data_IF_330572274390
#
_entry.id   IF_330572274390
#
_cell.length_a   1.000
_cell.length_b   1.000
_cell.length_c   1.000
_cell.angle_alpha   90.00
_cell.angle_beta   90.00
_cell.angle_gamma   90.00
#
_symmetry.space_group_name_H-M   'P 1'
#
loop_
_entity.id
_entity.type
_entity.pdbx_description
1 polymer ?
#
# COMPACT_ATOMS: atom_id res chain seq x y z
N UNK A 1 -4.12 -81.66 24.19
CA UNK A 1 -3.07 -82.86 23.87
C UNK A 1 -3.93 -83.66 22.72
N UNK A 2 -2.76 -83.81 21.44
CA UNK A 2 -1.84 -83.63 20.99
C UNK A 2 -1.51 -84.12 19.59
N UNK A 3 -1.37 -82.69 18.82
CA UNK A 3 0.18 -82.79 17.76
C UNK A 3 0.71 -84.48 17.67
N UNK A 4 0.27 -84.18 16.47
CA UNK A 4 1.12 -85.10 15.52
C UNK A 4 1.09 -84.52 14.05
N UNK A 5 1.96 -83.88 13.82
CA UNK A 5 2.95 -82.83 12.28
C UNK A 5 2.81 -84.15 11.98
N UNK A 6 2.69 -84.59 10.33
CA UNK A 6 3.74 -85.36 9.21
C UNK A 6 3.16 -84.14 7.98
N UNK A 7 4.85 -84.48 7.18
CA UNK A 7 5.00 -83.34 6.14
C UNK A 7 5.15 -84.07 4.78
N UNK A 8 4.98 -83.17 3.56
CA UNK A 8 5.71 -82.92 2.53
C UNK A 8 5.55 -83.89 1.24
N UNK A 9 5.26 -83.92 -0.03
CA UNK A 9 5.95 -83.15 -1.24
C UNK A 9 5.40 -82.36 -1.60
N UNK A 10 6.30 -81.25 -2.44
CA UNK A 10 6.05 -80.19 -3.05
C UNK A 10 5.49 -80.85 -4.42
N UNK A 11 4.38 -79.95 -5.20
CA UNK A 11 3.81 -80.30 -6.22
C UNK A 11 4.44 -78.91 -6.91
N UNK A 12 5.18 -79.38 -8.37
CA UNK A 12 5.97 -78.55 -9.08
C UNK A 12 4.87 -77.76 -9.93
N UNK A 13 4.46 -76.09 -10.19
CA UNK A 13 3.92 -75.72 -10.23
C UNK A 13 4.72 -74.63 -11.45
N UNK A 14 4.10 -74.35 -12.63
CA UNK A 14 4.92 -74.06 -13.94
C UNK A 14 5.21 -72.64 -14.04
N UNK A 15 6.47 -72.35 -14.64
CA UNK A 15 7.58 -71.06 -15.29
C UNK A 15 5.86 -70.68 -16.37
N UNK A 16 5.00 -69.79 -16.26
CA UNK A 16 4.53 -68.99 -17.13
C UNK A 16 5.64 -67.41 -17.57
N UNK A 17 5.97 -67.90 -18.71
CA UNK A 17 6.43 -66.53 -19.23
C UNK A 17 6.42 -65.37 -19.06
N UNK A 18 7.60 -64.89 -18.94
CA UNK A 18 7.84 -63.59 -19.09
C UNK A 18 7.51 -63.24 -20.69
N UNK A 19 6.91 -61.72 -20.86
CA UNK A 19 6.66 -61.39 -22.25
C UNK A 19 8.43 -60.39 -22.19
N UNK A 20 9.18 -61.03 -23.27
CA UNK A 20 10.43 -59.64 -23.32
C UNK A 20 9.56 -58.96 -24.76
N UNK A 21 9.06 -57.79 -24.87
CA UNK A 21 9.19 -56.38 -25.54
C UNK A 21 9.40 -55.47 -24.80
N UNK A 22 10.52 -54.38 -24.68
CA UNK A 22 10.24 -53.95 -26.28
C UNK A 22 9.97 -52.33 -25.86
N UNK A 23 10.64 -51.43 -25.34
CA UNK A 23 10.00 -50.06 -24.70
C UNK A 23 11.14 -49.31 -23.81
N UNK A 24 12.10 -48.68 -24.61
CA UNK A 24 13.25 -47.98 -24.70
C UNK A 24 12.92 -46.37 -24.53
N UNK A 25 11.73 -46.51 -23.62
CA UNK A 25 11.36 -44.70 -23.01
C UNK A 25 10.83 -44.95 -21.79
N UNK A 26 11.20 -43.83 -21.39
CA UNK A 26 10.81 -43.57 -19.90
C UNK A 26 11.38 -43.87 -18.67
N UNK A 27 12.81 -44.21 -18.34
CA UNK A 27 13.08 -44.01 -17.04
C UNK A 27 13.26 -43.34 -16.05
N UNK A 28 13.45 -42.01 -17.14
CA UNK A 28 13.55 -40.78 -16.55
C UNK A 28 12.39 -39.55 -15.99
N UNK A 29 11.72 -40.15 -15.96
CA UNK A 29 10.62 -39.18 -15.78
C UNK A 29 10.00 -39.33 -14.60
N UNK A 30 9.78 -40.60 -13.86
CA UNK A 30 9.50 -41.15 -12.68
C UNK A 30 10.04 -40.33 -11.70
N UNK A 31 11.53 -40.48 -11.29
CA UNK A 31 12.14 -40.16 -10.80
C UNK A 31 12.81 -38.86 -10.73
N UNK A 32 12.10 -37.93 -11.55
CA UNK A 32 12.01 -36.37 -11.47
C UNK A 32 10.87 -35.99 -10.87
N UNK A 33 9.22 -36.26 -11.13
CA UNK A 33 8.52 -36.44 -10.68
C UNK A 33 8.17 -36.33 -8.88
N UNK A 34 8.98 -37.80 -8.36
CA UNK A 34 9.00 -38.09 -7.34
C UNK A 34 10.14 -37.43 -6.36
N UNK A 35 10.63 -36.45 -7.25
CA UNK A 35 11.66 -35.54 -6.44
C UNK A 35 11.48 -34.21 -6.08
N UNK A 36 10.15 -34.11 -6.86
CA UNK A 36 9.50 -32.92 -6.92
C UNK A 36 8.86 -32.75 -5.79
N UNK A 37 7.49 -34.18 -5.56
CA UNK A 37 6.58 -33.93 -4.85
C UNK A 37 7.53 -34.28 -3.10
N UNK A 38 8.46 -35.22 -3.07
CA UNK A 38 8.79 -35.10 -1.79
C UNK A 38 9.72 -33.81 -1.09
N UNK A 39 10.30 -32.91 -2.14
CA UNK A 39 10.91 -32.02 -1.65
C UNK A 39 10.27 -30.35 -1.47
N UNK A 40 9.22 -30.30 -2.21
CA UNK A 40 8.13 -29.68 -2.38
C UNK A 40 8.05 -29.40 -0.79
N UNK A 41 7.44 -29.99 0.30
CA UNK A 41 7.27 -29.80 1.97
C UNK A 41 8.25 -28.95 2.54
N UNK A 42 9.82 -29.41 1.96
CA UNK A 42 11.11 -28.76 2.38
C UNK A 42 10.69 -27.18 2.13
N UNK A 43 10.94 -27.03 0.99
CA UNK A 43 11.15 -26.31 0.25
C UNK A 43 10.56 -24.71 1.02
N UNK A 44 8.81 -25.22 0.94
CA UNK A 44 7.97 -24.54 1.50
C UNK A 44 8.19 -24.11 3.02
N UNK A 45 8.55 -25.17 4.13
CA UNK A 45 8.94 -25.40 5.27
C UNK A 45 10.42 -23.75 5.32
N UNK A 46 11.04 -24.26 4.74
CA UNK A 46 12.43 -23.55 4.51
C UNK A 46 12.05 -21.98 4.09
N UNK A 47 10.80 -21.91 3.50
CA UNK A 47 10.45 -20.33 2.53
C UNK A 47 9.83 -19.68 3.69
N UNK A 48 8.83 -20.60 4.63
CA UNK A 48 8.42 -20.20 5.97
C UNK A 48 9.22 -19.48 7.24
N UNK A 49 10.18 -20.08 7.11
CA UNK A 49 11.53 -20.12 8.20
C UNK A 49 12.06 -18.63 7.93
N UNK A 50 12.51 -18.70 6.70
CA UNK A 50 13.23 -17.22 5.78
C UNK A 50 12.06 -15.54 6.36
N UNK A 51 10.80 -16.18 5.89
CA UNK A 51 9.87 -15.21 5.93
C UNK A 51 9.87 -15.07 7.51
N UNK A 52 9.76 -15.91 8.81
CA UNK A 52 9.51 -15.95 10.23
C UNK A 52 10.54 -15.33 10.66
N UNK A 53 12.13 -15.54 10.12
CA UNK A 53 13.56 -14.87 10.30
C UNK A 53 12.77 -13.02 9.88
N UNK A 54 12.70 -12.65 8.80
CA UNK A 54 12.71 -11.62 8.12
C UNK A 54 11.68 -10.78 9.46
N UNK A 55 10.69 -11.20 9.90
CA UNK A 55 9.76 -10.62 10.67
C UNK A 55 10.56 -10.46 12.27
N UNK A 56 10.95 -11.43 12.45
CA UNK A 56 11.95 -11.70 13.60
C UNK A 56 12.96 -10.25 13.90
N UNK A 57 13.94 -10.37 13.12
CA UNK A 57 14.96 -9.59 12.55
C UNK A 57 14.07 -7.63 12.73
N UNK A 58 12.99 -7.54 11.98
CA UNK A 58 12.16 -6.67 11.88
C UNK A 58 11.40 -6.12 13.09
N UNK A 59 11.16 -7.13 13.75
CA UNK A 59 10.60 -6.91 15.17
C UNK A 59 11.95 -6.48 16.22
N UNK A 60 12.85 -7.04 16.14
CA UNK A 60 14.37 -7.16 17.04
C UNK A 60 14.68 -5.64 16.69
N UNK A 61 14.84 -5.14 15.41
CA UNK A 61 15.08 -3.52 14.92
C UNK A 61 13.95 -2.90 15.19
N UNK A 62 12.56 -2.70 15.24
CA UNK A 62 11.26 -1.80 16.26
C UNK A 62 12.09 -2.05 17.47
N UNK A 63 12.00 -2.97 17.92
CA UNK A 63 12.44 -2.94 19.79
C UNK A 63 13.63 -1.98 20.26
N UNK A 64 14.56 -2.71 19.32
CA UNK A 64 16.05 -1.38 19.41
C UNK A 64 15.69 -0.12 18.70
N UNK A 65 14.94 0.22 18.15
CA UNK A 65 15.11 1.24 17.52
C UNK A 65 13.55 2.43 18.90
N UNK A 66 12.92 1.90 19.31
CA UNK A 66 12.15 1.94 20.56
C UNK A 66 13.29 2.21 22.02
N UNK A 67 14.07 1.41 22.13
CA UNK A 67 15.04 1.51 23.11
C UNK A 67 14.74 0.34 24.20
N UNK A 68 14.08 -0.91 23.54
CA UNK A 68 13.83 -2.04 24.17
C UNK A 68 14.62 -2.77 23.93
N UNK A 69 15.50 -3.72 24.99
CA UNK A 69 16.11 -4.91 24.34
C UNK A 69 15.07 -5.83 23.55
N UNK A 70 15.84 -6.42 22.26
CA UNK A 70 14.73 -7.05 21.59
C UNK A 70 14.41 -8.62 22.09
N UNK A 71 15.13 -9.05 23.14
CA UNK A 71 15.04 -10.38 23.72
C UNK A 71 13.92 -10.48 25.14
N UNK A 72 14.37 -9.37 26.05
CA UNK A 72 13.92 -9.12 27.54
C UNK A 72 12.51 -8.30 27.00
N UNK A 73 12.67 -7.46 26.04
CA UNK A 73 11.10 -5.90 26.28
C UNK A 73 11.61 -5.14 27.25
N UNK A 74 12.47 -5.00 28.15
CA UNK A 74 13.29 -4.14 29.12
C UNK A 74 13.93 -3.37 27.96
N UNK A 75 13.61 -2.08 28.99
CA UNK A 75 14.21 -0.69 28.44
C UNK A 75 15.84 -1.02 28.51
N UNK A 76 16.74 -0.83 27.31
CA UNK A 76 17.81 -1.05 27.18
C UNK A 76 18.98 0.12 27.84
N UNK A 77 19.49 0.08 28.90
CA UNK A 77 20.30 1.01 29.34
C UNK A 77 20.47 2.13 29.19
N UNK A 78 20.87 3.19 28.60
CA UNK A 78 21.00 4.20 27.81
C UNK A 78 22.64 4.04 27.51
N UNK A 79 23.19 3.13 26.89
CA UNK A 79 24.88 3.22 26.86
C UNK A 79 25.66 4.44 26.65
N UNK A 80 24.49 5.78 25.56
CA UNK A 80 25.13 6.69 25.51
C UNK A 80 24.83 7.74 27.06
N UNK A 81 26.07 8.37 27.13
CA UNK A 81 26.43 9.63 28.24
C UNK A 81 25.43 10.50 27.66
N UNK A 82 24.62 11.41 28.58
CA UNK A 82 23.80 12.16 27.38
C UNK A 82 24.48 13.67 26.89
N UNK A 83 25.71 13.48 27.42
CA UNK A 83 26.55 14.62 26.30
C UNK A 83 26.83 14.17 25.29
N UNK A 84 26.83 13.36 24.52
CA UNK A 84 27.10 12.44 23.23
C UNK A 84 26.01 13.02 22.39
N UNK A 85 24.97 12.18 23.39
CA UNK A 85 23.60 12.55 22.36
C UNK A 85 23.23 14.22 21.67
N UNK A 86 23.44 15.18 22.83
CA UNK A 86 23.55 16.50 22.99
C UNK A 86 24.25 16.79 21.71
N UNK A 87 25.77 16.51 21.97
CA UNK A 87 26.71 16.77 20.76
C UNK A 87 26.32 16.13 19.49
N UNK A 88 25.55 15.18 19.44
CA UNK A 88 25.04 14.35 17.90
C UNK A 88 23.73 15.35 18.05
N UNK A 89 23.47 15.64 18.75
CA UNK A 89 21.65 16.85 18.84
C UNK A 89 21.96 18.25 17.60
N UNK A 90 23.25 18.83 18.19
CA UNK A 90 23.64 19.96 17.95
C UNK A 90 24.40 19.53 16.41
N UNK A 91 25.33 18.40 16.13
CA UNK A 91 26.01 18.26 15.09
C UNK A 91 25.03 18.61 13.68
N UNK A 92 23.84 17.69 14.07
CA UNK A 92 22.39 17.70 13.52
C UNK A 92 21.39 18.82 12.76
N UNK A 93 21.77 19.39 13.86
CA UNK A 93 21.39 21.10 13.70
C UNK A 93 22.05 22.07 12.94
N UNK A 94 23.13 21.83 13.29
CA UNK A 94 24.32 23.00 12.17
C UNK A 94 24.26 21.82 10.60
N UNK A 95 23.85 20.59 10.96
CA UNK A 95 23.68 20.17 8.88
C UNK A 95 22.05 20.71 8.57
N UNK A 96 21.57 20.71 9.48
CA UNK A 96 19.92 21.09 9.02
C UNK A 96 20.38 22.92 8.32
N UNK A 97 20.94 23.28 9.02
CA UNK A 97 20.90 24.98 8.84
C UNK A 97 21.70 25.12 7.75
N UNK A 98 22.98 24.95 7.69
CA UNK A 98 23.87 24.18 6.47
C UNK A 98 22.91 24.18 5.32
N UNK A 99 21.85 23.14 5.27
CA UNK A 99 21.02 22.69 3.91
C UNK A 99 20.31 23.83 3.88
N UNK A 100 19.17 24.44 4.78
CA UNK A 100 18.67 26.22 4.80
C UNK A 100 19.22 27.44 3.65
N UNK A 101 20.65 27.05 4.25
CA UNK A 101 21.45 28.18 3.76
C UNK A 101 21.73 28.29 2.29
N UNK A 102 21.71 27.15 1.78
CA UNK A 102 22.10 26.64 0.68
C UNK A 102 21.04 26.67 0.14
N UNK A 103 20.16 26.36 0.24
CA UNK A 103 18.23 26.50 -0.26
C UNK A 103 17.85 28.03 -0.33
N UNK A 104 18.59 29.09 0.78
CA UNK A 104 18.25 30.21 0.80
C UNK A 104 19.29 31.17 -0.74
N UNK A 105 20.30 30.53 -0.83
CA UNK A 105 21.66 31.05 -1.82
C UNK A 105 20.73 30.43 -2.79
N UNK A 106 20.53 29.90 -3.04
CA UNK A 106 19.88 29.22 -4.68
C UNK A 106 18.49 29.89 -4.63
N UNK A 107 17.47 30.05 -3.55
CA UNK A 107 15.72 31.28 -4.02
C UNK A 107 16.69 32.65 -4.11
N UNK A 108 17.92 32.98 -3.51
CA UNK A 108 18.26 34.43 -3.43
C UNK A 108 18.95 34.52 -5.30
N UNK A 109 20.11 33.57 -5.68
CA UNK A 109 20.21 33.59 -7.17
C UNK A 109 19.16 33.43 -8.34
N UNK A 110 17.99 32.69 -7.95
CA UNK A 110 17.07 33.10 -8.70
C UNK A 110 16.50 33.65 -9.63
N UNK A 111 16.42 34.34 -7.94
CA UNK A 111 15.53 35.92 -7.66
C UNK A 111 16.54 37.31 -8.52
N UNK A 112 17.70 36.90 -8.21
CA UNK A 112 18.68 37.76 -8.87
C UNK A 112 18.77 37.16 -9.98
N UNK A 113 18.79 36.57 -10.81
CA UNK A 113 18.28 36.06 -12.05
C UNK A 113 17.64 36.66 -13.11
N UNK A 114 16.17 36.43 -12.70
CA UNK A 114 15.26 36.90 -12.62
C UNK A 114 14.86 38.39 -12.78
N UNK A 115 15.57 38.97 -11.73
CA UNK A 115 15.24 40.34 -11.39
C UNK A 115 16.39 40.95 -12.72
N UNK A 116 18.00 40.37 -13.15
CA UNK A 116 18.49 41.26 -13.92
C UNK A 116 17.80 41.18 -15.28
N UNK A 117 17.23 40.09 -15.42
CA UNK A 117 16.56 39.79 -16.95
C UNK A 117 15.88 40.67 -17.12
N UNK A 118 14.94 40.86 -15.96
CA UNK A 118 13.48 42.01 -16.15
C UNK A 118 13.82 43.26 -16.32
N UNK A 119 15.32 43.88 -15.28
CA UNK A 119 15.43 45.23 -14.80
C UNK A 119 17.30 45.29 -15.51
N UNK A 120 17.61 44.61 -17.22
CA UNK A 120 19.12 44.61 -17.52
C UNK A 120 19.48 45.99 -17.17
N UNK A 121 18.47 47.11 -17.30
CA UNK A 121 19.24 48.54 -17.46
C UNK A 121 19.65 49.11 -16.29
N UNK A 122 18.93 48.62 -15.26
CA UNK A 122 19.39 49.01 -13.87
C UNK A 122 19.85 47.57 -12.58
N UNK A 123 21.15 47.41 -12.88
CA UNK A 123 21.40 45.94 -12.27
C UNK A 123 21.91 46.19 -10.25
N UNK A 124 21.43 47.46 -9.86
CA UNK A 124 21.45 47.67 -8.89
C UNK A 124 19.71 46.87 -8.07
N UNK A 125 18.87 47.27 -8.65
CA UNK A 125 18.03 46.87 -8.47
C UNK A 125 17.89 45.63 -8.43
N UNK A 126 18.20 44.58 -9.07
CA UNK A 126 18.36 42.78 -9.39
C UNK A 126 19.37 42.74 -7.67
N UNK A 127 20.05 43.38 -7.56
CA UNK A 127 21.56 43.05 -6.53
C UNK A 127 20.24 43.20 -5.21
N UNK A 128 19.46 44.16 -5.22
CA UNK A 128 18.90 44.51 -4.24
C UNK A 128 17.87 43.57 -3.38
N UNK A 129 16.98 42.67 -4.69
CA UNK A 129 16.25 41.83 -4.84
C UNK A 129 16.45 40.56 -3.75
N UNK A 130 17.65 40.29 -4.54
CA UNK A 130 19.15 39.03 -4.24
C UNK A 130 19.20 39.21 -2.52
N UNK A 131 19.48 40.36 -2.51
CA UNK A 131 20.16 40.95 -0.56
C UNK A 131 18.82 40.63 0.08
N UNK A 132 17.64 41.35 -0.20
CA UNK A 132 16.84 41.45 0.56
C UNK A 132 16.10 39.88 0.86
N UNK A 133 15.85 39.03 -0.58
CA UNK A 133 15.77 37.53 -0.21
C UNK A 133 16.89 36.76 1.02
N UNK A 134 17.42 36.82 0.64
CA UNK A 134 18.69 36.41 1.18
C UNK A 134 18.51 37.12 2.51
N UNK A 135 18.42 38.05 3.14
CA UNK A 135 18.39 38.62 4.36
C UNK A 135 17.05 37.79 4.94
N UNK A 136 16.05 37.99 4.36
CA UNK A 136 14.76 37.44 5.01
C UNK A 136 15.02 35.80 5.34
N UNK A 137 15.78 34.97 4.34
CA UNK A 137 15.48 33.83 4.50
C UNK A 137 16.97 33.06 5.33
N UNK A 138 18.28 33.62 5.13
CA UNK A 138 18.95 33.60 6.38
C UNK A 138 18.62 33.72 7.49
N UNK A 139 17.46 35.29 7.96
CA UNK A 139 17.48 35.68 8.70
C UNK A 139 16.68 34.52 9.45
N UNK A 140 15.53 34.17 8.87
CA UNK A 140 14.23 32.79 9.36
C UNK A 140 15.26 31.27 9.90
N UNK A 141 16.35 31.11 8.75
CA UNK A 141 17.38 30.25 9.47
C UNK A 141 18.15 30.18 10.31
N UNK A 142 18.14 31.25 10.58
CA UNK A 142 19.03 31.43 11.99
C UNK A 142 18.12 31.51 13.18
N UNK A 143 17.06 32.41 13.01
CA UNK A 143 15.90 32.20 14.28
C UNK A 143 15.60 30.70 14.72
N UNK A 144 15.61 29.98 12.99
CA UNK A 144 15.00 28.58 13.49
C UNK A 144 15.92 28.02 13.96
N UNK A 145 17.02 27.85 14.18
CA UNK A 145 18.30 27.60 14.42
C UNK A 145 18.53 27.83 16.18
N UNK A 146 18.78 29.20 16.43
CA UNK A 146 18.76 28.98 17.69
C UNK A 146 17.27 28.80 18.65
N UNK A 147 16.26 29.00 18.06
CA UNK A 147 15.38 28.29 18.98
C UNK A 147 15.24 26.39 19.41
N UNK A 148 16.07 25.73 18.04
CA UNK A 148 16.43 24.26 18.27
C UNK A 148 17.98 24.41 19.11
N UNK A 149 18.74 25.08 19.06
CA UNK A 149 19.86 24.73 19.58
C UNK A 149 19.66 25.33 21.62
N UNK A 150 18.79 26.35 21.53
CA UNK A 150 18.16 26.72 23.00
C UNK A 150 17.65 25.73 23.54
N UNK A 151 16.73 24.80 23.09
CA UNK A 151 16.02 23.57 23.06
C UNK A 151 16.53 22.24 23.57
N UNK A 152 17.98 22.72 22.85
CA UNK A 152 18.73 21.44 23.12
C UNK A 152 19.83 21.31 23.99
N UNK A 153 19.58 22.68 24.53
CA UNK A 153 20.56 23.55 25.88
C UNK A 153 19.43 23.33 27.00
N UNK A 154 18.52 23.44 26.89
CA UNK A 154 17.41 23.37 27.92
C UNK A 154 17.47 24.75 28.77
N UNK A 155 17.69 26.22 27.48
CA UNK A 155 17.41 27.25 27.91
C UNK A 155 16.41 27.59 28.25
N UNK A 156 15.53 27.21 27.36
CA UNK A 156 14.11 27.71 27.48
C UNK A 156 13.38 27.31 28.33
N UNK A 157 12.43 27.91 29.11
CA UNK A 157 11.08 27.80 30.28
C UNK A 157 9.96 27.16 29.52
N UNK A 158 9.82 26.01 30.06
CA UNK A 158 8.66 25.62 29.48
C UNK A 158 7.19 26.32 28.86
N UNK A 159 6.97 27.13 27.75
CA UNK A 159 5.73 27.46 27.10
C UNK A 159 5.75 26.70 26.09
N UNK A 160 5.52 25.41 26.22
CA UNK A 160 4.77 24.91 25.15
C UNK A 160 5.56 24.75 24.00
N UNK A 161 6.42 23.92 24.06
CA UNK A 161 7.36 23.62 22.99
C UNK A 161 6.95 22.27 22.42
N UNK A 162 6.77 21.75 20.88
CA UNK A 162 6.16 20.76 20.69
C UNK A 162 7.47 20.10 20.27
N UNK A 163 7.89 18.82 21.57
CA UNK A 163 8.51 17.91 21.21
C UNK A 163 8.37 17.47 20.26
N UNK A 164 9.29 17.46 19.71
CA UNK A 164 9.18 17.10 17.64
C UNK A 164 8.96 15.44 17.77
N UNK A 165 7.78 15.10 16.94
CA UNK A 165 6.93 13.53 17.41
C UNK A 165 8.36 12.67 16.76
N UNK A 166 9.71 12.98 16.87
CA UNK A 166 11.11 11.74 16.94
C UNK A 166 11.58 10.96 17.76
N UNK A 167 10.90 11.46 18.95
CA UNK A 167 11.33 11.25 20.53
C UNK A 167 10.23 10.58 21.64
N UNK A 168 9.24 9.69 21.42
CA UNK A 168 8.47 9.27 21.96
C UNK A 168 7.91 7.90 20.81
N UNK A 169 8.57 6.87 20.70
CA UNK A 169 8.45 5.51 19.56
C UNK A 169 7.82 4.46 20.69
N UNK A 170 6.36 4.80 20.87
CA UNK A 170 5.77 3.85 22.03
C UNK A 170 5.40 2.53 20.82
N UNK A 171 5.65 1.49 21.18
CA UNK A 171 4.73 0.52 20.32
C UNK A 171 3.30 0.41 19.81
N UNK A 172 2.84 0.97 21.34
CA UNK A 172 1.42 0.59 21.36
C UNK A 172 0.37 2.08 21.06
N UNK A 173 1.26 3.23 20.58
CA UNK A 173 0.72 4.40 20.20
C UNK A 173 0.31 4.32 18.96
N UNK A 174 -1.45 4.03 18.52
CA UNK A 174 -2.24 4.12 17.80
C UNK A 174 -1.69 5.37 17.07
N UNK A 175 -1.07 5.53 15.98
CA UNK A 175 -0.94 6.59 15.35
C UNK A 175 -1.78 7.54 14.95
N UNK A 176 -2.07 8.59 15.78
CA UNK A 176 -2.95 9.15 15.92
C UNK A 176 -2.32 10.22 14.50
N UNK A 177 -3.09 10.44 13.24
CA UNK A 177 -2.74 11.48 12.50
C UNK A 177 -3.34 12.65 13.05
N UNK A 178 -1.56 13.37 13.08
CA UNK A 178 -2.04 14.76 13.63
C UNK A 178 -3.18 15.48 12.69
N UNK A 179 -4.18 15.70 13.21
CA UNK A 179 -4.96 16.87 11.89
C UNK A 179 -4.00 17.98 12.29
N UNK A 180 -3.97 18.90 10.70
CA UNK A 180 -3.66 20.22 11.00
C UNK A 180 -4.09 21.07 11.74
N UNK A 181 -3.51 22.03 12.42
CA UNK A 181 -4.39 23.20 13.21
C UNK A 181 -5.32 23.62 11.74
N UNK A 182 -6.36 24.21 11.98
CA UNK A 182 -7.31 24.63 11.48
C UNK A 182 -7.08 26.27 11.17
N UNK A 183 -6.54 26.77 10.15
CA UNK A 183 -5.83 27.79 9.76
C UNK A 183 -7.19 28.80 9.24
N UNK A 184 -7.74 29.63 10.38
CA UNK A 184 -8.68 30.51 10.12
C UNK A 184 -8.08 31.02 8.75
N UNK A 185 -9.74 30.96 7.88
CA UNK A 185 -9.74 32.15 6.57
C UNK A 185 -8.58 31.86 5.60
N UNK A 186 -8.32 30.70 5.20
CA UNK A 186 -7.04 30.16 3.91
C UNK A 186 -7.68 29.98 2.58
N UNK A 187 -8.26 30.48 1.75
CA UNK A 187 -9.08 30.05 0.25
C UNK A 187 -8.37 28.88 0.42
N UNK A 188 -9.45 27.91 -0.20
CA UNK A 188 -8.77 26.18 -0.21
C UNK A 188 -7.73 26.41 -1.39
N UNK A 189 -6.43 25.63 -0.74
CA UNK A 189 -5.58 25.57 -1.60
C UNK A 189 -5.99 24.69 -2.59
N UNK A 190 -5.71 24.74 -4.06
CA UNK A 190 -6.31 24.02 -4.82
C UNK A 190 -5.18 22.20 -4.63
N UNK A 191 -6.23 21.80 -4.22
CA UNK A 191 -5.81 20.45 -4.36
C UNK A 191 -5.66 19.66 -5.52
N UNK A 192 -4.77 19.57 -5.87
CA UNK A 192 -4.51 18.62 -7.18
C UNK A 192 -4.65 17.40 -6.95
N UNK A 193 -6.02 16.77 -7.33
CA UNK A 193 -6.20 15.78 -7.41
C UNK A 193 -5.99 14.98 -8.62
N UNK A 194 -4.86 13.97 -8.35
CA UNK A 194 -4.28 13.16 -9.40
C UNK A 194 -5.21 12.76 -10.40
N UNK A 195 -4.65 12.10 -11.43
CA UNK A 195 -5.42 11.73 -12.62
C UNK A 195 -5.88 10.35 -12.39
N UNK A 196 -7.01 9.94 -12.39
CA UNK A 196 -7.41 8.60 -12.06
C UNK A 196 -6.92 7.67 -12.21
N UNK A 197 -6.72 6.09 -12.31
CA UNK A 197 -5.92 4.93 -13.03
C UNK A 197 -6.65 4.09 -13.49
N UNK A 198 -8.04 4.75 -13.77
CA UNK A 198 -8.71 3.62 -14.96
C UNK A 198 -8.70 4.91 -15.73
N UNK A 199 -7.93 4.52 -17.11
CA UNK A 199 -8.00 4.71 -18.74
C UNK A 199 -9.64 3.81 -18.91
N UNK A 200 -10.71 4.41 -19.00
CA UNK A 200 -11.50 4.04 -19.85
C UNK A 200 -12.94 5.18 -20.36
N UNK A 201 -12.73 5.98 -21.22
CA UNK A 201 -13.79 7.14 -21.59
C UNK A 201 -14.96 5.89 -21.45
N UNK A 202 -15.61 6.61 -20.07
CA UNK A 202 -16.97 6.47 -20.18
C UNK A 202 -17.98 7.46 -20.88
N UNK A 203 -18.48 6.74 -21.60
CA UNK A 203 -19.76 7.20 -22.92
C UNK A 203 -20.72 7.41 -21.11
N UNK A 204 -20.97 8.48 -21.23
CA UNK A 204 -21.83 9.31 -20.23
C UNK A 204 -23.35 9.23 -21.02
N UNK A 205 -24.20 8.34 -21.15
CA UNK A 205 -25.46 8.41 -21.78
C UNK A 205 -25.79 9.75 -21.00
N UNK A 206 -26.27 10.55 -22.08
CA UNK A 206 -27.09 11.74 -21.82
C UNK A 206 -28.53 11.99 -21.24
N UNK A 207 -28.84 10.76 -20.65
CA UNK A 207 -30.22 10.45 -20.13
C UNK A 207 -30.49 11.87 -18.41
N UNK A 208 -30.81 12.91 -19.09
CA UNK A 208 -31.20 13.75 -17.81
C UNK A 208 -32.10 13.39 -16.73
N UNK A 209 -31.57 12.27 -15.38
CA UNK A 209 -32.30 12.54 -14.93
C UNK A 209 -31.69 12.45 -13.23
N UNK A 210 -31.52 13.72 -13.27
CA UNK A 210 -30.96 14.66 -11.89
C UNK A 210 -31.97 13.80 -10.62
N UNK A 211 -31.55 12.69 -10.16
CA UNK A 211 -32.33 12.30 -9.33
C UNK A 211 -31.96 11.03 -8.87
N UNK A 212 -30.51 10.94 -8.44
CA UNK A 212 -30.21 9.89 -7.09
C UNK A 212 -29.74 11.35 -6.73
N UNK A 213 -30.69 11.54 -5.26
CA UNK A 213 -30.57 12.32 -4.26
C UNK A 213 -30.09 11.68 -3.01
N UNK A 214 -29.83 9.98 -2.99
CA UNK A 214 -29.17 9.32 -2.04
C UNK A 214 -28.29 8.33 -2.98
N UNK A 215 -27.34 8.37 -2.83
CA UNK A 215 -26.34 7.19 -3.06
C UNK A 215 -26.36 5.87 -2.83
N UNK A 216 -27.06 5.83 -1.09
CA UNK A 216 -27.62 4.60 -0.82
C UNK A 216 -28.36 3.99 -1.12
N UNK A 217 -29.39 4.05 -1.83
CA UNK A 217 -30.45 3.35 -2.61
C UNK A 217 -29.98 2.74 -3.51
N UNK A 218 -28.57 3.45 -4.39
CA UNK A 218 -28.11 2.41 -5.60
C UNK A 218 -27.54 1.21 -4.79
N UNK A 219 -26.43 1.97 -3.54
CA UNK A 219 -25.94 0.57 -2.66
C UNK A 219 -26.56 -0.16 -2.21
N UNK A 220 -27.66 -0.33 -1.70
CA UNK A 220 -29.27 -0.72 -1.34
C UNK A 220 -29.20 -1.84 -2.58
N UNK A 221 -29.29 -1.06 -3.71
CA UNK A 221 -29.59 -2.53 -5.08
C UNK A 221 -29.03 -3.21 -5.44
N UNK A 222 -27.29 -3.01 -5.20
CA UNK A 222 -26.41 -3.39 -5.61
C UNK A 222 -26.08 -4.73 -4.04
N UNK A 223 -26.67 -4.32 -2.93
CA UNK A 223 -26.24 -5.05 -1.95
C UNK A 223 -27.64 -6.22 -1.80
N UNK A 224 -28.88 -5.70 -2.39
CA UNK A 224 -29.56 -6.72 -2.85
C UNK A 224 -29.34 -8.03 -3.63
N UNK A 225 -28.83 -7.65 -4.51
CA UNK A 225 -28.17 -8.28 -5.77
C UNK A 225 -27.40 -9.07 -5.61
N UNK A 226 -26.64 -8.37 -4.70
CA UNK A 226 -24.89 -9.62 -3.73
C UNK A 226 -25.54 -10.54 -3.28
N UNK A 227 -26.98 -10.52 -2.35
CA UNK A 227 -27.59 -11.45 -1.02
C UNK A 227 -28.08 -12.24 -2.12
N UNK A 228 -28.80 -12.03 -3.37
CA UNK A 228 -29.71 -13.18 -3.78
C UNK A 228 -28.80 -14.02 -5.00
N UNK A 229 -27.40 -13.70 -5.02
CA UNK A 229 -26.69 -14.85 -5.79
C UNK A 229 -26.82 -16.06 -5.37
N UNK A 230 -27.09 -16.62 -7.28
CA UNK A 230 -27.45 -18.68 -6.89
C UNK A 230 -25.67 -19.29 -7.82
N UNK A 231 -25.81 -19.93 -7.12
CA UNK A 231 -24.66 -20.92 -7.11
C UNK A 231 -24.59 -21.29 -9.10
N UNK A 232 -25.81 -21.39 -9.56
CA UNK A 232 -26.14 -21.59 -10.85
C UNK A 232 -25.91 -20.30 -11.91
N UNK A 233 -25.45 -19.05 -11.37
CA UNK A 233 -24.97 -17.89 -12.03
C UNK A 233 -23.53 -17.63 -12.28
N UNK A 234 -22.98 -18.32 -11.80
CA UNK A 234 -21.76 -17.98 -11.26
C UNK A 234 -20.90 -17.52 -12.64
N UNK A 235 -21.36 -18.09 -14.01
CA UNK A 235 -20.33 -16.96 -14.93
C UNK A 235 -21.20 -15.69 -15.06
N UNK A 236 -21.99 -15.17 -14.67
CA UNK A 236 -22.50 -13.45 -14.26
C UNK A 236 -21.66 -13.19 -13.51
N UNK A 237 -21.35 -14.14 -12.12
CA UNK A 237 -20.30 -13.64 -10.80
C UNK A 237 -19.32 -13.05 -11.64
N UNK A 238 -18.36 -14.20 -12.52
CA UNK A 238 -17.19 -13.48 -13.01
C UNK A 238 -17.30 -12.55 -13.62
N UNK A 239 -18.70 -11.74 -14.49
CA UNK A 239 -18.03 -10.70 -15.19
C UNK A 239 -18.44 -9.23 -14.25
N UNK A 240 -19.47 -9.92 -12.85
CA UNK A 240 -19.62 -8.89 -12.02
C UNK A 240 -17.76 -8.53 -11.37
N UNK A 241 -17.08 -9.86 -10.90
CA UNK A 241 -15.82 -9.66 -10.62
C UNK A 241 -14.69 -8.98 -11.41
N UNK A 242 -14.71 -8.88 -12.52
CA UNK A 242 -13.84 -8.39 -13.54
C UNK A 242 -14.30 -7.01 -13.68
N UNK A 243 -15.81 -6.79 -13.30
CA UNK A 243 -16.11 -5.06 -13.61
C UNK A 243 -15.63 -4.66 -12.43
N UNK A 244 -15.70 -4.85 -11.06
CA UNK A 244 -15.71 -4.51 -9.97
C UNK A 244 -14.34 -3.41 -10.00
N UNK A 245 -13.51 -3.36 -10.48
CA UNK A 245 -12.46 -2.01 -10.26
C UNK A 245 -13.05 -1.23 -11.20
N UNK A 246 -13.93 -0.86 -12.07
CA UNK A 246 -14.32 -0.11 -13.20
C UNK A 246 -15.59 0.48 -12.65
N UNK A 247 -16.36 -0.33 -11.86
CA UNK A 247 -17.34 0.28 -11.35
C UNK A 247 -17.23 1.21 -9.99
N UNK A 248 -15.96 0.77 -9.44
CA UNK A 248 -15.51 1.70 -8.14
C UNK A 248 -14.76 2.59 -8.65
N UNK A 249 -14.32 2.77 -9.70
CA UNK A 249 -13.35 3.63 -10.77
C UNK A 249 -14.26 4.85 -10.50
N UNK A 250 -15.65 4.28 -11.37
CA UNK A 250 -16.84 5.27 -11.51
C UNK A 250 -17.02 6.25 -10.43
N UNK A 251 -17.47 5.30 -9.08
CA UNK A 251 -17.75 5.71 -7.90
C UNK A 251 -16.80 6.78 -7.19
N UNK A 252 -15.77 6.29 -7.31
CA UNK A 252 -14.89 7.34 -7.44
C UNK A 252 -14.34 8.72 -8.09
N UNK A 253 -14.65 8.26 -9.19
CA UNK A 253 -14.92 10.09 -10.24
C UNK A 253 -16.14 10.90 -9.59
N UNK A 254 -17.36 9.99 -9.19
CA UNK A 254 -17.91 10.62 -9.17
C UNK A 254 -17.87 11.64 -7.37
N UNK A 255 -17.01 11.33 -6.66
CA UNK A 255 -16.29 12.00 -5.91
C UNK A 255 -15.94 13.07 -6.06
N UNK A 256 -14.45 12.96 -7.08
CA UNK A 256 -13.83 13.93 -7.52
C UNK A 256 -15.01 15.06 -8.53
N UNK A 257 -15.51 15.00 -8.98
CA UNK A 257 -16.71 15.84 -9.67
C UNK A 257 -17.30 16.73 -8.73
N UNK A 258 -17.94 15.86 -7.54
CA UNK A 258 -18.47 16.53 -6.46
C UNK A 258 -17.35 17.23 -5.58
N UNK A 259 -16.39 17.21 -5.38
CA UNK A 259 -15.05 18.14 -4.53
C UNK A 259 -15.06 19.34 -6.27
N UNK A 260 -14.62 19.14 -7.35
CA UNK A 260 -14.53 20.36 -8.28
C UNK A 260 -15.79 21.07 -8.43
N UNK A 261 -17.21 20.24 -8.12
CA UNK A 261 -18.59 21.58 -8.17
C UNK A 261 -18.78 22.00 -7.07
N UNK A 262 -18.29 21.48 -5.91
CA UNK A 262 -18.90 21.92 -4.59
C UNK A 262 -17.49 23.10 -4.06
N UNK A 263 -16.27 23.10 -4.64
CA UNK A 263 -15.60 24.42 -4.50
C UNK A 263 -16.29 25.36 -5.78
N UNK A 264 -16.49 25.08 -6.79
CA UNK A 264 -16.92 26.36 -7.90
C UNK A 264 -18.42 27.29 -8.04
N UNK A 265 -19.15 25.81 -7.65
CA UNK A 265 -20.57 26.86 -8.11
C UNK A 265 -21.56 26.34 -6.34
N UNK A 266 -21.01 26.13 -5.70
CA UNK A 266 -21.80 25.68 -4.60
C UNK A 266 -21.32 26.47 -2.95
N UNK A 267 -21.76 27.25 -1.80
CA UNK A 267 -21.27 27.94 -1.14
C UNK A 267 -21.51 26.62 0.14
N UNK A 268 -20.41 25.61 -0.33
CA UNK A 268 -19.78 24.61 1.05
C UNK A 268 -18.66 25.25 1.50
N UNK A 269 -18.52 24.61 2.83
CA UNK A 269 -17.08 25.48 3.98
C UNK A 269 -16.28 24.42 3.05
N UNK A 270 -14.75 25.28 2.70
CA UNK A 270 -13.88 24.61 2.24
C UNK A 270 -13.11 23.41 3.26
N UNK A 271 -13.59 23.14 4.49
CA UNK A 271 -12.86 21.39 5.36
C UNK A 271 -14.08 20.91 4.49
N UNK A 272 -15.32 20.84 4.31
CA UNK A 272 -16.16 19.92 3.67
C UNK A 272 -15.10 19.11 2.00
N UNK A 273 -14.87 19.88 1.09
CA UNK A 273 -14.25 20.10 0.25
C UNK A 273 -13.13 19.19 0.42
N UNK A 274 -12.09 19.08 1.35
CA UNK A 274 -10.83 18.49 1.60
C UNK A 274 -11.31 17.14 2.67
N UNK A 275 -12.23 17.40 3.29
CA UNK A 275 -12.79 15.57 3.56
C UNK A 275 -12.94 14.64 2.28
N UNK A 276 -13.71 15.61 1.21
CA UNK A 276 -14.32 15.08 0.48
C UNK A 276 -12.91 14.16 -0.67
N UNK A 277 -11.95 15.07 -0.86
CA UNK A 277 -10.51 14.85 -1.32
C UNK A 277 -10.40 13.68 -0.78
N UNK A 278 -10.49 13.79 1.05
CA UNK A 278 -9.75 12.76 1.61
C UNK A 278 -10.37 11.08 1.25
N UNK A 279 -11.94 11.48 1.19
CA UNK A 279 -12.44 9.75 0.56
C UNK A 279 -11.89 9.48 -1.17
N UNK A 280 -11.58 10.77 -1.88
CA UNK A 280 -11.56 10.29 -3.24
C UNK A 280 -9.82 9.73 -3.05
N UNK A 281 -8.83 9.94 -1.90
CA UNK A 281 -7.78 9.57 -2.19
C UNK A 281 -7.48 8.26 -0.89
N UNK A 282 -8.65 7.83 -0.40
CA UNK A 282 -9.21 6.72 0.29
C UNK A 282 -9.48 5.61 -0.76
N UNK A 283 -10.79 6.13 -1.71
CA UNK A 283 -10.84 5.35 -3.09
C UNK A 283 -9.76 4.67 -3.98
N UNK A 284 -8.90 5.41 -4.11
CA UNK A 284 -7.63 5.18 -4.98
C UNK A 284 -6.93 3.77 -4.39
N UNK A 285 -6.95 3.46 -3.13
CA UNK A 285 -6.34 2.60 -2.49
C UNK A 285 -7.50 1.20 -2.33
N UNK A 286 -8.93 1.52 -2.30
CA UNK A 286 -9.50 0.34 -2.45
C UNK A 286 -9.97 -0.08 -3.93
N UNK A 287 -9.95 0.70 -4.78
CA UNK A 287 -9.54 0.45 -6.31
C UNK A 287 -8.45 -0.64 -6.88
N UNK A 288 -7.20 0.07 -5.95
CA UNK A 288 -6.24 -0.42 -5.88
C UNK A 288 -5.87 -2.10 -5.49
N UNK A 289 -6.61 -1.91 -4.43
CA UNK A 289 -6.97 -3.65 -3.95
C UNK A 289 -7.79 -4.38 -4.70
N UNK A 290 -8.71 -4.22 -5.55
CA UNK A 290 -9.46 -4.77 -6.31
C UNK A 290 -9.11 -4.66 -7.39
N UNK A 291 -8.49 -4.20 -7.58
CA UNK A 291 -7.23 -4.56 -9.16
C UNK A 291 -6.97 -6.39 -9.28
N UNK A 292 -6.69 -6.53 -7.87
CA UNK A 292 -6.10 -8.07 -8.00
C UNK A 292 -7.02 -9.12 -8.01
N UNK A 293 -8.43 -8.83 -7.67
CA UNK A 293 -9.40 -9.70 -7.17
C UNK A 293 -9.82 -10.53 -8.53
N UNK A 294 -9.93 -9.92 -10.22
CA UNK A 294 -10.18 -10.41 -11.10
C UNK A 294 -9.26 -11.60 -11.66
N UNK A 295 -7.54 -11.41 -10.90
CA UNK A 295 -6.86 -12.22 -11.45
C UNK A 295 -7.07 -13.44 -10.35
N UNK A 296 -6.88 -13.58 -8.87
CA UNK A 296 -6.78 -14.44 -8.13
C UNK A 296 -8.02 -15.46 -8.32
N UNK A 297 -9.27 -14.64 -9.06
CA UNK A 297 -10.40 -15.52 -9.19
C UNK A 297 -10.50 -16.39 -10.29
N UNK A 298 -9.89 -15.86 -11.68
CA UNK A 298 -9.64 -16.69 -12.59
C UNK A 298 -8.40 -17.43 -12.44
N UNK A 299 -7.19 -17.66 -11.19
CA UNK A 299 -6.05 -18.83 -11.03
C UNK A 299 -7.31 -19.85 -9.94
N UNK A 300 -8.04 -19.03 -9.51
CA UNK A 300 -8.46 -20.25 -8.71
C UNK A 300 -9.31 -20.92 -8.98
N UNK A 301 -10.22 -20.31 -10.10
CA UNK A 301 -11.49 -21.07 -10.49
C UNK A 301 -11.35 -21.11 -12.33
N UNK A 302 -9.90 -21.47 -12.47
CA UNK A 302 -9.56 -21.67 -13.95
C UNK A 302 -10.06 -22.89 -14.33
N UNK A 303 -10.52 -24.15 -13.90
CA UNK A 303 -10.78 -25.48 -14.36
C UNK A 303 -12.57 -25.32 -14.41
N UNK A 304 -13.34 -24.49 -13.60
CA UNK A 304 -14.66 -23.99 -13.72
C UNK A 304 -14.93 -23.29 -14.52
N UNK A 305 -13.95 -22.07 -14.99
CA UNK A 305 -14.82 -21.38 -16.37
C UNK A 305 -13.82 -22.08 -17.36
N UNK A 306 -13.08 -22.77 -17.81
CA UNK A 306 -12.74 -23.86 -18.99
C UNK A 306 -14.14 -24.98 -19.26
N UNK A 307 -14.67 -25.08 -17.97
CA UNK A 307 -15.75 -25.95 -18.22
C UNK A 307 -17.36 -25.04 -19.03
N UNK A 308 -17.34 -24.08 -18.22
CA UNK A 308 -18.27 -23.01 -18.55
C UNK A 308 -17.99 -22.54 -19.85
N UNK A 309 -17.12 -22.14 -20.28
CA UNK A 309 -16.47 -21.62 -22.14
C UNK A 309 -16.42 -22.47 -22.82
N UNK A 310 -16.13 -23.53 -22.28
CA UNK A 310 -16.11 -24.48 -23.90
C UNK A 310 -16.65 -26.31 -23.15
N UNK A 311 -17.94 -25.81 -22.99
CA UNK A 311 -18.94 -27.06 -23.29
C UNK A 311 -18.96 -27.98 -23.85
N UNK A 312 -17.94 -29.52 -23.61
CA UNK A 312 -18.14 -30.44 -24.53
C UNK A 312 -19.77 -31.30 -25.03
N UNK A 313 -20.58 -30.73 -24.13
CA UNK A 313 -21.94 -31.42 -24.47
C UNK A 313 -23.40 -30.21 -24.30
N UNK A 314 -22.64 -28.89 -24.51
CA UNK A 314 -23.62 -28.19 -24.12
C UNK A 314 -23.72 -27.58 -22.78
N UNK A 315 -24.07 -26.23 -22.75
CA UNK A 315 -24.58 -25.72 -21.19
C UNK A 315 -25.82 -26.35 -20.72
N UNK A 316 -26.48 -27.01 -21.55
CA UNK A 316 -27.90 -27.58 -20.23
C UNK A 316 -27.23 -29.10 -19.99
N UNK A 317 -26.09 -29.89 -20.55
CA UNK A 317 -25.59 -30.97 -20.02
C UNK A 317 -24.78 -31.30 -18.67
N UNK A 318 -24.11 -30.21 -18.19
CA UNK A 318 -23.27 -29.94 -17.12
C UNK A 318 -23.83 -29.71 -15.88
N UNK A 319 -24.86 -28.94 -16.13
CA UNK A 319 -25.87 -28.53 -14.87
C UNK A 319 -26.70 -29.52 -14.50
N UNK A 320 -27.00 -30.88 -14.92
CA UNK A 320 -27.44 -32.21 -14.47
C UNK A 320 -26.00 -32.95 -13.30
N UNK A 321 -24.92 -32.39 -13.37
CA UNK A 321 -23.75 -33.06 -12.65
C UNK A 321 -23.19 -32.61 -11.46
N UNK A 322 -24.00 -31.36 -11.07
CA UNK A 322 -24.38 -30.85 -9.78
C UNK A 322 -25.01 -32.17 -9.03
N UNK A 323 -24.88 -32.94 -8.21
CA UNK A 323 -25.34 -33.95 -7.63
C UNK A 323 -24.94 -33.88 -5.97
#
# INVERSE_FOLDING_TARGET
MSLCKEATPPRRERRTSRPRGGGLFSRAGHAALDRYTSRAPVWSANAQRRAADRIAKGQAKARKAAGLDPRTGEPLPSTKKPVDRRKRALRSSAARHRARMTAAALAAGTVGVLSGVWNWRHPGRAVGHMRRVWARAAGRARAARERRDAAIRGEETPREVPVPAGTVNDPNRRRQKAKAPVGTGRRAARVDLGKTNTRKDSSVSDTTNTAFTRLSDAADVMLQAASTFDPEHMSQFQALIDDLPTAMGTVQETLRVLAEISRDRLPVDPAVVEEIGEGFRAMNRVVAALDEVPTVYRRVHAQDIERGENPRNGIESERKWNV
#
